data_IF_964725858506
#
_entry.id   IF_964725858506
#
_cell.length_a   1.000
_cell.length_b   1.000
_cell.length_c   1.000
_cell.angle_alpha   90.00
_cell.angle_beta   90.00
_cell.angle_gamma   90.00
#
_symmetry.space_group_name_H-M   'P 1'
#
loop_
_entity.id
_entity.type
_entity.pdbx_description
1 polymer ?
#
# COMPACT_ATOMS: atom_id res chain seq x y z
N UNK A 1 9.85 17.85 4.50
CA UNK A 1 9.78 16.34 4.53
C UNK A 1 8.70 15.88 3.22
N UNK A 2 9.60 15.29 2.04
CA UNK A 2 7.87 14.99 0.95
C UNK A 2 6.68 13.43 1.62
N UNK A 3 5.91 14.28 1.97
CA UNK A 3 5.19 13.18 3.00
C UNK A 3 4.60 11.78 2.36
N UNK A 4 4.83 11.61 0.71
CA UNK A 4 4.42 10.38 -0.49
C UNK A 4 4.07 9.24 0.03
N UNK A 5 5.23 8.53 1.00
CA UNK A 5 5.82 7.61 1.43
C UNK A 5 6.30 7.59 2.99
N UNK A 6 5.74 8.33 3.73
CA UNK A 6 5.52 8.34 5.17
C UNK A 6 4.67 6.79 5.86
N UNK A 7 5.58 6.27 6.37
CA UNK A 7 4.75 5.21 7.16
C UNK A 7 4.25 6.04 8.43
N UNK A 8 2.79 4.99 9.07
CA UNK A 8 1.64 5.77 9.68
C UNK A 8 2.56 5.98 11.37
N UNK A 9 3.59 5.08 11.68
CA UNK A 9 4.59 4.78 12.72
C UNK A 9 4.93 5.83 12.61
N UNK A 10 5.87 6.64 11.97
CA UNK A 10 6.06 7.60 11.96
C UNK A 10 5.31 8.94 11.83
N UNK A 11 4.25 9.19 11.00
CA UNK A 11 3.45 10.37 11.57
C UNK A 11 3.18 10.23 12.64
N UNK A 12 2.66 9.01 13.58
CA UNK A 12 2.08 9.08 14.92
C UNK A 12 3.35 8.99 15.51
N UNK A 13 4.78 9.36 15.54
CA UNK A 13 5.73 9.70 16.18
C UNK A 13 6.30 8.02 17.08
N UNK A 14 5.86 6.98 17.00
CA UNK A 14 6.10 5.71 17.94
C UNK A 14 7.51 5.93 17.16
N UNK A 15 8.60 6.02 16.54
CA UNK A 15 10.04 5.46 16.00
C UNK A 15 10.30 5.56 14.72
N UNK A 16 11.67 5.07 14.55
CA UNK A 16 12.07 4.94 13.25
C UNK A 16 12.50 3.31 13.59
N UNK A 17 11.90 2.13 12.37
CA UNK A 17 12.52 1.26 12.17
C UNK A 17 12.52 0.33 10.70
N UNK A 18 13.14 -0.70 11.04
CA UNK A 18 13.73 -1.21 9.35
C UNK A 18 11.81 -0.90 8.63
N UNK A 19 10.75 -1.64 9.38
CA UNK A 19 9.77 -1.78 8.48
C UNK A 19 8.97 -0.97 8.04
N UNK A 20 9.47 0.41 8.15
CA UNK A 20 9.25 1.57 7.37
C UNK A 20 9.23 1.58 5.74
N UNK A 21 10.13 1.25 5.60
CA UNK A 21 11.03 1.15 4.00
C UNK A 21 10.62 -0.59 3.68
N UNK A 22 9.34 -1.15 4.29
CA UNK A 22 7.78 -2.26 3.07
C UNK A 22 6.59 -1.20 3.14
N UNK A 23 7.21 -0.08 4.00
CA UNK A 23 5.86 0.67 3.54
C UNK A 23 6.12 1.71 2.17
N UNK A 24 7.34 2.37 2.30
CA UNK A 24 7.83 2.72 1.16
C UNK A 24 7.27 1.93 -0.60
N UNK A 25 8.24 0.90 0.20
CA UNK A 25 8.03 -0.22 -0.90
C UNK A 25 6.61 -0.44 -1.66
N UNK A 26 5.53 -0.62 -0.81
CA UNK A 26 4.01 -0.89 -1.70
C UNK A 26 3.51 0.56 -1.78
N UNK A 27 4.07 1.48 -1.19
CA UNK A 27 3.50 2.92 -1.96
C UNK A 27 4.29 3.07 -3.56
N UNK A 28 5.23 2.81 -3.96
CA UNK A 28 6.28 2.06 -4.63
C UNK A 28 5.18 2.04 -5.78
N UNK A 29 5.23 0.05 -5.61
CA UNK A 29 4.47 -0.82 -5.91
C UNK A 29 2.88 -0.09 -6.45
N UNK A 30 2.07 0.75 -5.53
CA UNK A 30 0.77 1.01 -6.03
C UNK A 30 1.48 1.98 -7.04
N UNK A 31 2.11 2.81 -6.70
CA UNK A 31 2.31 3.65 -7.83
C UNK A 31 2.87 3.94 -9.38
N UNK A 32 3.40 2.35 -9.02
CA UNK A 32 3.84 1.75 -10.72
C UNK A 32 2.87 1.16 -11.07
N UNK A 33 1.86 0.71 -10.58
CA UNK A 33 0.40 0.01 -10.74
C UNK A 33 -0.60 0.74 -11.88
N UNK A 34 -1.11 1.87 -10.73
CA UNK A 34 -1.64 2.93 -11.26
C UNK A 34 -1.21 4.00 -11.50
N UNK A 35 -0.52 4.59 -11.46
CA UNK A 35 0.32 5.82 -12.13
C UNK A 35 0.32 6.88 -11.57
N UNK A 36 -0.71 6.66 -10.31
CA UNK A 36 -0.90 7.69 -8.99
C UNK A 36 -0.27 7.60 -7.52
N UNK A 37 0.09 8.56 -6.87
CA UNK A 37 0.18 8.04 -5.69
C UNK A 37 -0.87 7.86 -4.77
N UNK A 38 -0.76 6.52 -3.94
CA UNK A 38 -1.98 5.81 -3.03
C UNK A 38 -2.47 7.38 -1.81
N UNK A 39 -1.01 8.14 -1.47
CA UNK A 39 -1.12 9.16 -0.01
C UNK A 39 -0.65 10.18 -0.61
N UNK A 40 -1.12 11.35 -0.74
CA UNK A 40 -0.66 12.52 -0.90
C UNK A 40 -1.60 13.31 -0.10
N UNK A 41 -1.65 14.25 0.45
CA UNK A 41 -2.39 15.82 0.97
C UNK A 41 -2.25 16.79 -0.11
N UNK A 42 -3.00 18.07 0.33
CA UNK A 42 -3.47 19.17 -0.67
C UNK A 42 -2.43 19.87 -0.16
N UNK A 43 -1.92 19.92 1.33
CA UNK A 43 -1.08 21.15 2.04
C UNK A 43 -2.13 21.26 3.16
N UNK A 44 -1.68 21.76 4.31
CA UNK A 44 -2.30 22.18 5.76
C UNK A 44 -2.12 23.64 5.85
N UNK A 45 -2.83 24.39 6.56
CA UNK A 45 -1.95 25.69 7.37
C UNK A 45 -0.82 24.88 8.15
N UNK A 46 -0.50 24.17 8.89
CA UNK A 46 0.25 23.34 9.87
C UNK A 46 0.56 22.32 9.62
N UNK A 47 1.97 21.48 9.87
CA UNK A 47 2.35 20.28 9.95
C UNK A 47 1.48 19.14 10.62
N UNK A 48 0.99 19.41 11.56
CA UNK A 48 -0.16 18.67 12.58
C UNK A 48 -1.37 18.53 11.91
N UNK A 49 -1.90 19.72 10.83
CA UNK A 49 -3.51 19.27 9.74
C UNK A 49 -2.99 18.36 9.16
N UNK A 50 -1.68 18.74 8.16
CA UNK A 50 -1.26 17.56 7.02
C UNK A 50 -0.69 16.13 7.56
N UNK A 51 -0.19 15.79 9.05
CA UNK A 51 -0.27 14.64 9.52
C UNK A 51 -1.64 14.00 9.65
N UNK A 52 -2.26 14.66 9.96
CA UNK A 52 -4.28 14.33 10.27
C UNK A 52 -4.66 14.12 8.71
N UNK A 53 -4.63 14.86 8.10
CA UNK A 53 -5.37 14.38 6.59
C UNK A 53 -4.36 13.47 5.88
N UNK A 54 -3.19 13.24 6.50
CA UNK A 54 -2.64 12.15 5.53
C UNK A 54 -2.80 10.80 6.50
N UNK A 55 -2.81 10.83 7.54
CA UNK A 55 -3.67 9.43 8.64
C UNK A 55 -5.01 8.92 7.80
N UNK A 56 -5.96 10.12 7.51
CA UNK A 56 -7.32 9.86 7.06
C UNK A 56 -7.17 9.36 6.06
N UNK A 57 -6.42 9.59 5.13
CA UNK A 57 -6.38 9.32 3.28
C UNK A 57 -5.65 8.11 3.56
N UNK A 58 -4.60 7.59 4.63
CA UNK A 58 -4.37 5.89 4.80
C UNK A 58 -5.43 5.23 4.84
N UNK A 59 -6.21 5.37 6.14
CA UNK A 59 -7.68 5.06 6.49
C UNK A 59 -8.01 4.93 5.43
N UNK A 60 -8.47 5.62 4.83
CA UNK A 60 -9.88 5.41 4.01
C UNK A 60 -9.10 4.36 2.40
N UNK A 61 -7.86 4.97 1.79
CA UNK A 61 -7.46 3.51 1.00
C UNK A 61 -7.40 2.69 1.39
N UNK A 62 -6.67 2.46 2.27
CA UNK A 62 -5.81 0.94 2.79
C UNK A 62 -7.38 0.15 3.17
N UNK A 63 -8.37 0.87 3.49
CA UNK A 63 -9.72 0.65 4.37
C UNK A 63 -9.93 -0.59 5.42
N UNK A 64 -9.14 0.22 6.32
CA UNK A 64 -8.77 -0.57 7.70
C UNK A 64 -8.62 1.08 8.96
N UNK A 65 -9.09 0.76 9.71
CA UNK A 65 -8.66 2.08 11.18
C UNK A 65 -7.57 1.22 11.66
N UNK A 66 -6.40 1.98 12.07
CA UNK A 66 -5.46 2.59 12.65
C UNK A 66 -5.25 1.39 13.53
N UNK A 67 -4.44 0.78 14.07
CA UNK A 67 -3.75 0.04 15.35
C UNK A 67 -4.60 0.78 16.48
N UNK A 68 -5.40 0.10 17.54
CA UNK A 68 -5.75 1.04 18.80
C UNK A 68 -4.39 0.96 19.51
N UNK A 69 -3.31 0.01 19.16
CA UNK A 69 -2.13 -0.30 20.20
C UNK A 69 -1.01 1.49 20.22
N UNK A 70 -0.86 1.08 18.41
CA UNK A 70 -0.78 2.28 17.82
C UNK A 70 -0.85 3.87 18.46
N UNK A 71 -2.27 3.95 18.34
CA UNK A 71 -2.84 4.98 19.10
C UNK A 71 -2.83 5.65 20.17
N UNK A 72 -3.09 4.04 21.15
CA UNK A 72 -2.13 4.79 22.93
C UNK A 72 -1.20 4.80 22.85
N UNK A 73 0.06 4.33 22.44
CA UNK A 73 1.32 5.11 22.60
C UNK A 73 1.65 5.76 22.78
N UNK A 74 0.95 6.93 21.42
CA UNK A 74 1.19 7.86 20.60
C UNK A 74 0.41 8.94 21.77
N UNK A 75 -0.70 8.44 21.78
CA UNK A 75 -1.49 9.30 23.13
C UNK A 75 -0.96 10.07 24.25
N UNK A 76 -0.20 8.80 24.95
CA UNK A 76 0.74 8.81 26.18
C UNK A 76 1.79 9.93 26.20
N UNK A 77 2.38 10.51 24.71
CA UNK A 77 3.44 11.07 24.32
C UNK A 77 2.48 12.16 23.79
N UNK A 78 1.56 12.51 23.80
CA UNK A 78 0.67 13.71 23.60
C UNK A 78 0.88 15.20 24.05
N UNK A 79 2.43 15.79 23.65
CA UNK A 79 1.91 17.61 24.06
C UNK A 79 1.16 18.73 22.86
N UNK A 80 0.99 17.62 21.47
CA UNK A 80 0.82 18.47 20.14
C UNK A 80 -0.41 18.79 20.42
N UNK A 81 -0.78 19.38 18.96
CA UNK A 81 -2.47 19.13 18.01
C UNK A 81 -2.79 17.57 17.68
N UNK A 82 -1.71 17.45 16.91
CA UNK A 82 -1.96 16.29 16.31
C UNK A 82 -1.99 14.78 17.40
N UNK A 83 -1.53 15.36 18.27
CA UNK A 83 -2.18 14.52 20.10
C UNK A 83 -3.53 14.52 20.73
N UNK A 84 -3.65 15.94 20.35
CA UNK A 84 -5.29 16.04 21.01
C UNK A 84 -6.09 15.26 19.85
N UNK A 85 -5.66 15.05 18.63
CA UNK A 85 -6.75 14.60 17.68
C UNK A 85 -6.51 12.92 17.57
N UNK A 86 -5.35 12.48 18.02
CA UNK A 86 -5.00 11.21 18.07
C UNK A 86 -5.89 10.52 19.10
N UNK A 87 -5.61 11.43 20.24
CA UNK A 87 -6.84 11.33 22.02
C UNK A 87 -8.31 11.22 21.55
N UNK A 88 -8.87 12.06 20.72
CA UNK A 88 -10.06 11.85 20.13
C UNK A 88 -10.18 10.81 19.32
N UNK A 89 -9.73 10.45 18.47
CA UNK A 89 -9.37 9.06 17.47
C UNK A 89 -9.79 7.94 18.28
N UNK A 90 -8.66 7.81 19.40
CA UNK A 90 -8.92 6.55 20.34
C UNK A 90 -10.20 6.65 21.16
N UNK A 91 -10.74 7.50 21.56
CA UNK A 91 -12.07 7.51 21.95
C UNK A 91 -13.24 7.26 20.95
N UNK A 92 -13.35 7.60 19.40
CA UNK A 92 -14.45 7.87 18.93
C UNK A 92 -14.44 7.32 17.69
N UNK A 93 -12.98 6.60 17.42
CA UNK A 93 -12.69 5.61 15.93
C UNK A 93 -12.13 6.65 14.84
N UNK A 94 -12.42 8.14 14.94
CA UNK A 94 -12.41 8.75 13.69
C UNK A 94 -11.86 10.39 14.01
N UNK A 95 -10.99 10.50 12.97
CA UNK A 95 -9.96 11.81 13.03
C UNK A 95 -11.10 13.08 12.97
N UNK A 96 -11.13 14.07 13.58
CA UNK A 96 -11.88 15.22 13.09
C UNK A 96 -10.47 15.98 12.50
N UNK A 97 -11.45 16.77 11.68
CA UNK A 97 -11.33 17.43 10.39
C UNK A 97 -11.95 18.45 9.80
N UNK A 98 -11.72 19.05 9.01
CA UNK A 98 -13.07 20.43 8.03
C UNK A 98 -13.34 19.55 7.16
N UNK A 99 -14.74 19.49 7.15
CA UNK A 99 -15.55 18.63 5.93
C UNK A 99 -15.23 19.47 4.85
N UNK A 100 -13.87 20.08 4.34
CA UNK A 100 -13.23 19.84 2.91
C UNK A 100 -12.38 19.00 2.94
N UNK A 101 -11.79 18.54 3.89
CA UNK A 101 -11.06 17.86 4.30
C UNK A 101 -11.59 15.83 3.66
N UNK A 102 -12.55 16.18 4.44
CA UNK A 102 -13.37 15.11 4.46
C UNK A 102 -13.86 14.32 3.21
N UNK A 103 -14.15 15.67 1.93
CA UNK A 103 -14.46 15.39 0.82
C UNK A 103 -13.34 14.97 -0.38
N UNK A 104 -12.13 15.22 0.40
CA UNK A 104 -10.82 14.99 -0.33
C UNK A 104 -10.77 13.38 0.35
N UNK A 105 -11.11 13.34 1.38
CA UNK A 105 -10.13 12.03 1.26
C UNK A 105 -11.50 10.98 0.90
N UNK A 106 -12.50 10.99 0.78
CA UNK A 106 -13.32 10.88 0.46
C UNK A 106 -13.32 10.23 -1.14
N UNK A 107 -12.87 11.37 -1.84
CA UNK A 107 -12.76 11.52 -3.14
C UNK A 107 -11.46 10.27 -3.99
N UNK A 108 -10.49 10.13 -2.57
CA UNK A 108 -9.72 9.56 -3.46
C UNK A 108 -10.22 7.76 -3.73
N UNK A 109 -9.39 6.80 -4.50
CA UNK A 109 -9.68 5.33 -4.73
C UNK A 109 -9.05 4.60 -3.13
N UNK A 110 -9.93 3.57 -3.43
CA UNK A 110 -9.38 2.54 -1.96
C UNK A 110 -8.44 1.69 -3.10
N UNK A 111 -7.80 0.96 -2.23
CA UNK A 111 -6.85 0.37 -2.75
C UNK A 111 -7.31 -0.91 -3.53
N UNK A 112 -8.47 -1.56 -3.22
CA UNK A 112 -9.20 -3.04 -4.38
C UNK A 112 -9.33 -1.96 -5.33
N UNK A 113 -10.22 -0.55 -5.43
CA UNK A 113 -10.43 0.25 -6.62
C UNK A 113 -9.11 0.33 -7.98
N UNK A 114 -8.15 0.78 -6.92
CA UNK A 114 -6.35 0.84 -7.45
C UNK A 114 -6.19 -0.25 -8.37
N UNK A 115 -6.46 -1.60 -7.45
CA UNK A 115 -5.78 -2.92 -8.14
C UNK A 115 -7.17 -3.39 -8.41
N UNK A 116 -7.02 -3.83 -10.36
CA UNK A 116 -8.19 -4.59 -10.86
C UNK A 116 -8.31 -5.84 -10.13
N UNK A 117 -9.45 -6.51 -9.48
CA UNK A 117 -9.42 -7.92 -9.05
C UNK A 117 -9.96 -9.06 -10.11
N UNK A 118 -9.14 -8.69 -11.64
CA UNK A 118 -10.07 -9.68 -12.64
C UNK A 118 -9.16 -11.16 -12.86
N UNK A 119 -8.19 -10.72 -12.38
CA UNK A 119 -7.61 -11.60 -12.66
C UNK A 119 -6.61 -12.80 -11.03
N UNK A 120 -6.55 -13.84 -10.82
CA UNK A 120 -6.01 -14.30 -9.44
C UNK A 120 -4.64 -13.55 -9.19
N UNK A 121 -3.65 -13.51 -10.20
CA UNK A 121 -2.34 -12.66 -10.17
C UNK A 121 -2.96 -11.38 -9.69
N UNK A 122 -3.92 -10.37 -9.80
CA UNK A 122 -4.31 -9.40 -9.22
C UNK A 122 -4.75 -9.31 -7.92
N UNK A 123 -5.59 -10.43 -7.73
CA UNK A 123 -5.84 -10.75 -5.72
C UNK A 123 -4.99 -11.26 -4.82
N UNK A 124 -3.56 -11.80 -5.34
CA UNK A 124 -2.43 -12.31 -4.96
C UNK A 124 -1.54 -10.92 -4.88
N UNK A 125 -1.24 -9.93 -5.47
CA UNK A 125 -0.77 -8.65 -5.60
C UNK A 125 -1.42 -7.99 -4.80
N UNK A 126 -2.88 -7.75 -4.48
CA UNK A 126 -3.97 -6.96 -3.60
C UNK A 126 -3.31 -7.85 -1.98
N UNK A 127 -3.42 -9.18 -1.99
CA UNK A 127 -3.07 -9.82 -1.10
C UNK A 127 -1.96 -8.93 -0.38
N UNK A 128 -0.55 -8.78 -1.42
CA UNK A 128 1.03 -8.67 -0.71
C UNK A 128 0.74 -7.38 -0.49
N UNK A 129 0.09 -6.66 -0.97
CA UNK A 129 0.00 -5.25 -0.92
C UNK A 129 -0.72 -4.61 0.49
N UNK A 130 -2.02 -5.32 1.20
CA UNK A 130 -2.48 -5.66 1.74
C UNK A 130 -1.59 -6.25 3.24
N UNK A 131 -0.82 -6.96 3.00
CA UNK A 131 0.86 -7.46 4.08
C UNK A 131 1.59 -6.38 4.38
N UNK A 132 2.00 -5.58 3.14
CA UNK A 132 2.73 -4.50 3.78
C UNK A 132 2.53 -3.27 4.10
N UNK A 133 0.99 -2.95 3.84
CA UNK A 133 0.38 -2.01 4.21
C UNK A 133 -0.33 -2.09 5.64
N UNK A 134 0.09 -3.16 6.71
CA UNK A 134 -0.40 -3.91 8.17
C UNK A 134 0.10 -2.27 8.71
N UNK A 135 -0.45 -1.82 9.75
CA UNK A 135 -0.30 -0.43 10.48
C UNK A 135 1.19 -0.71 11.52
N UNK A 136 1.10 -1.16 12.13
CA UNK A 136 1.92 -2.28 13.38
C UNK A 136 2.81 -2.75 12.72
N UNK A 137 4.04 -2.17 12.78
CA UNK A 137 5.17 -2.19 11.92
C UNK A 137 5.44 -3.66 12.84
N UNK A 138 5.31 -4.05 13.77
CA UNK A 138 6.00 -5.87 14.41
C UNK A 138 5.18 -6.86 13.52
N UNK A 139 3.87 -6.67 13.23
CA UNK A 139 2.92 -7.28 12.31
C UNK A 139 3.21 -7.17 11.30
N UNK A 140 3.99 -6.05 10.42
CA UNK A 140 4.24 -5.92 8.90
C UNK A 140 4.98 -6.43 8.32
N UNK A 141 4.77 -7.23 7.31
CA UNK A 141 5.53 -8.20 6.37
C UNK A 141 6.90 -7.88 6.46
N UNK A 142 8.22 -8.58 6.87
CA UNK A 142 9.17 -8.66 6.23
C UNK A 142 9.50 -8.43 4.95
N UNK A 143 11.02 -8.11 4.82
CA UNK A 143 11.01 -8.17 3.42
C UNK A 143 11.38 -9.73 2.72
N UNK A 144 12.00 -10.73 3.84
CA UNK A 144 12.06 -12.15 3.82
C UNK A 144 10.67 -13.43 3.30
N UNK A 145 9.55 -12.43 4.20
CA UNK A 145 7.94 -12.99 3.76
C UNK A 145 7.57 -12.33 3.03
N UNK A 146 8.27 -11.01 2.26
CA UNK A 146 7.38 -10.50 1.22
C UNK A 146 7.85 -11.35 0.37
N UNK A 147 9.16 -12.16 -0.14
CA UNK A 147 9.60 -12.24 -1.38
C UNK A 147 8.86 -14.11 -1.18
N UNK A 148 8.42 -14.76 -0.06
CA UNK A 148 7.75 -15.52 -0.24
C UNK A 148 6.47 -15.87 -0.35
N UNK A 149 5.83 -14.35 -0.53
CA UNK A 149 4.70 -14.42 -1.00
C UNK A 149 4.40 -14.84 -2.25
N UNK A 150 3.24 -15.45 -2.84
CA UNK A 150 2.77 -16.28 -3.65
C UNK A 150 2.91 -15.22 -4.82
N UNK A 151 2.37 -13.97 -5.27
CA UNK A 151 2.30 -13.29 -5.78
C UNK A 151 4.13 -13.31 -6.46
N UNK A 152 4.98 -12.84 -5.33
CA UNK A 152 6.30 -12.81 -5.92
C UNK A 152 6.75 -14.33 -6.60
N UNK A 153 6.48 -15.18 -5.80
CA UNK A 153 6.77 -16.35 -6.33
C UNK A 153 6.16 -16.96 -7.72
N UNK A 154 4.99 -16.43 -8.01
CA UNK A 154 4.64 -16.93 -9.15
C UNK A 154 5.06 -15.80 -10.14
N UNK A 155 5.84 -15.07 -10.16
CA UNK A 155 7.16 -14.20 -11.29
C UNK A 155 8.04 -14.86 -11.31
N UNK A 156 8.62 -15.76 -10.48
CA UNK A 156 9.73 -16.73 -10.60
C UNK A 156 9.54 -17.48 -11.53
N UNK A 157 8.72 -18.00 -12.08
CA UNK A 157 8.48 -18.70 -13.37
C UNK A 157 8.85 -17.45 -14.79
N UNK A 158 10.24 -17.34 -14.89
CA UNK A 158 10.51 -16.50 -15.82
C UNK A 158 11.87 -16.86 -16.67
N UNK A 159 11.78 -17.08 -17.83
CA UNK A 159 13.22 -17.41 -18.79
C UNK A 159 14.45 -18.35 -18.04
N UNK A 160 14.80 -18.42 -17.20
CA UNK A 160 16.22 -19.55 -16.38
C UNK A 160 15.86 -20.34 -16.10
N UNK A 161 14.52 -20.69 -15.61
CA UNK A 161 14.65 -22.48 -15.15
C UNK A 161 14.00 -22.77 -16.45
N UNK A 162 13.82 -22.38 -17.44
CA UNK A 162 12.90 -22.88 -18.58
C UNK A 162 13.62 -22.93 -19.33
N UNK A 163 15.22 -22.62 -19.46
CA UNK A 163 16.61 -22.91 -20.29
C UNK A 163 17.33 -24.37 -19.63
N UNK A 164 17.43 -24.48 -18.13
CA UNK A 164 17.12 -25.77 -17.28
C UNK A 164 16.39 -27.04 -18.01
N UNK A 165 14.98 -26.56 -17.93
CA UNK A 165 14.27 -27.59 -18.21
C UNK A 165 14.58 -28.11 -19.76
N UNK A 166 14.44 -27.27 -20.53
CA UNK A 166 14.76 -27.50 -22.01
C UNK A 166 15.96 -28.67 -22.31
N UNK A 167 17.07 -27.79 -21.13
CA UNK A 167 18.28 -29.13 -21.38
C UNK A 167 17.88 -30.67 -20.95
N UNK A 168 17.15 -30.60 -20.13
CA UNK A 168 16.38 -31.72 -19.21
C UNK A 168 15.20 -32.19 -20.03
N UNK A 169 14.75 -31.31 -21.38
CA UNK A 169 13.69 -32.36 -21.92
C UNK A 169 13.37 -32.82 -23.13
N UNK A 170 14.77 -33.28 -23.18
CA UNK A 170 14.48 -34.72 -24.34
C UNK A 170 13.97 -35.52 -23.92
N UNK A 171 13.30 -35.94 -22.89
CA UNK A 171 12.32 -36.95 -22.86
C UNK A 171 10.91 -36.81 -22.05
N UNK A 172 10.34 -36.96 -22.30
CA UNK A 172 8.54 -37.31 -21.46
C UNK A 172 7.68 -35.55 -21.53
N UNK A 173 6.91 -35.41 -21.71
CA UNK A 173 5.73 -35.41 -21.04
C UNK A 173 4.95 -33.94 -21.06
N UNK A 174 4.03 -33.46 -21.70
CA UNK A 174 3.22 -31.73 -21.23
C UNK A 174 3.12 -31.42 -19.74
N UNK A 175 3.59 -30.54 -19.32
CA UNK A 175 2.54 -30.28 -18.26
C UNK A 175 2.66 -28.54 -18.17
N UNK A 176 1.23 -27.82 -18.72
CA UNK A 176 0.89 -26.83 -19.14
C UNK A 176 1.54 -25.68 -18.44
N UNK A 177 1.99 -24.71 -18.55
CA UNK A 177 2.73 -23.54 -17.88
C UNK A 177 0.82 -22.62 -17.44
N UNK A 178 1.23 -21.95 -16.35
CA UNK A 178 0.38 -21.14 -15.79
C UNK A 178 0.54 -19.61 -16.85
N UNK A 179 -0.48 -19.86 -17.52
CA UNK A 179 -0.77 -18.56 -18.18
C UNK A 179 -0.48 -16.96 -17.39
N UNK A 180 0.21 -16.50 -17.77
CA UNK A 180 0.88 -15.11 -17.05
C UNK A 180 -0.07 -14.68 -17.92
N UNK A 181 -1.35 -13.99 -17.56
CA UNK A 181 -2.28 -13.56 -17.89
C UNK A 181 -1.98 -12.65 -19.01
N UNK A 182 -1.97 -12.57 -20.26
CA UNK A 182 -1.54 -11.45 -21.56
C UNK A 182 -2.39 -10.08 -21.28
N UNK A 183 -4.01 -10.66 -20.98
CA UNK A 183 -5.01 -9.64 -21.09
C UNK A 183 -4.47 -8.71 -19.76
N UNK A 184 -3.89 -9.20 -18.66
CA UNK A 184 -3.41 -8.20 -17.60
C UNK A 184 -2.13 -7.33 -17.93
N UNK A 185 -1.26 -7.86 -19.11
CA UNK A 185 0.41 -6.90 -19.11
C UNK A 185 -0.70 -6.13 -20.18
N UNK A 186 -1.96 -6.62 -20.79
CA UNK A 186 -2.66 -5.76 -22.22
C UNK A 186 -3.37 -4.70 -21.28
N UNK A 187 -3.63 -5.36 -20.42
CA UNK A 187 -4.73 -3.98 -19.49
C UNK A 187 -4.03 -3.36 -18.89
N UNK A 188 -2.56 -3.35 -18.06
CA UNK A 188 -1.88 -2.67 -17.52
C UNK A 188 -1.48 -1.64 -18.55
N UNK A 189 -1.09 -2.03 -20.11
CA UNK A 189 -1.00 -0.79 -21.27
C UNK A 189 -1.93 -0.35 -21.56
N UNK A 190 -3.33 -0.81 -21.62
CA UNK A 190 -4.32 -0.06 -21.50
C UNK A 190 -4.84 0.98 -20.63
N UNK A 191 -4.81 0.90 -19.58
CA UNK A 191 -5.03 1.74 -18.22
C UNK A 191 -4.01 3.19 -18.58
N UNK A 192 -2.59 2.43 -19.00
CA UNK A 192 -1.36 3.50 -19.33
C UNK A 192 -1.39 4.33 -20.27
N UNK A 193 -2.24 4.22 -21.10
CA UNK A 193 -2.74 4.63 -22.40
C UNK A 193 -4.33 5.59 -22.42
N UNK A 194 -5.04 5.37 -21.53
CA UNK A 194 -5.86 6.05 -21.08
C UNK A 194 -6.04 7.35 -20.09
N UNK A 195 -5.14 6.96 -19.22
CA UNK A 195 -4.69 7.84 -18.12
C UNK A 195 -4.94 9.34 -18.31
N UNK A 196 -5.55 10.40 -18.19
CA UNK A 196 -5.24 11.38 -18.80
C UNK A 196 -4.12 12.23 -18.00
N UNK A 197 -2.95 12.59 -19.24
CA UNK A 197 -1.39 13.04 -18.70
C UNK A 197 -1.89 14.41 -17.93
N UNK A 198 -2.06 14.67 -16.77
CA UNK A 198 -2.75 16.02 -16.15
C UNK A 198 -0.86 15.93 -15.46
N UNK A 199 -0.07 16.61 -16.16
CA UNK A 199 1.04 17.87 -16.09
C UNK A 199 0.85 18.83 -15.38
#
# INVERSE_FOLDING_TARGET
MNPLYLAPDVIIKLGWSSPIDMWAIACILVELLAGEIPFYVRGGISQDEEDIELLATIEHVVGRCIDPNMVGIATSNAESTLGSNICQYASHGKFKFPHAVEDRVKSRKTLRELVPQNSLFSKMFLDLLLKLFTFDPDERIPPHGALENSWVCSLVVDEGTVAHLYGQRGNTGSSALPDIDQEWIGGIARAINESPRTL
#
